data_IF_092167540247
#
_entry.id   IF_092167540247
#
_cell.length_a   1.000
_cell.length_b   1.000
_cell.length_c   1.000
_cell.angle_alpha   90.00
_cell.angle_beta   90.00
_cell.angle_gamma   90.00
#
_symmetry.space_group_name_H-M   'P 1'
#
loop_
_entity.id
_entity.type
_entity.pdbx_description
1 polymer ?
#
# COMPACT_ATOMS: atom_id res chain seq x y z
N UNK A 1 17.68 18.70 -18.36
CA UNK A 1 16.24 18.19 -17.92
C UNK A 1 16.10 17.94 -16.68
N UNK A 2 17.13 16.89 -16.15
CA UNK A 2 16.51 16.78 -15.04
C UNK A 2 16.43 17.09 -13.49
N UNK A 3 17.39 18.54 -13.29
CA UNK A 3 16.93 19.31 -12.27
C UNK A 3 15.53 19.93 -12.10
N UNK A 4 15.10 20.33 -13.16
CA UNK A 4 13.56 20.74 -13.41
C UNK A 4 12.60 19.79 -13.38
N UNK A 5 12.90 18.85 -13.51
CA UNK A 5 12.05 17.40 -13.45
C UNK A 5 11.87 16.75 -11.85
N UNK A 6 13.14 16.97 -11.27
CA UNK A 6 13.08 16.65 -9.58
C UNK A 6 12.23 18.05 -9.08
N UNK A 7 12.57 19.46 -9.07
CA UNK A 7 12.19 20.35 -8.54
C UNK A 7 10.31 20.13 -8.79
N UNK A 8 10.08 19.80 -9.59
CA UNK A 8 8.64 19.98 -10.52
C UNK A 8 7.72 18.69 -9.74
N UNK A 9 8.67 17.79 -9.46
CA UNK A 9 7.96 16.79 -8.56
C UNK A 9 7.91 17.22 -6.77
N UNK A 10 9.35 17.90 -6.60
CA UNK A 10 9.34 18.30 -5.41
C UNK A 10 7.92 19.17 -4.55
N UNK A 11 8.22 20.09 -5.57
CA UNK A 11 6.84 21.15 -5.61
C UNK A 11 5.02 20.65 -5.31
N UNK A 12 4.93 19.43 -6.13
CA UNK A 12 4.02 18.61 -6.02
C UNK A 12 3.40 17.78 -4.50
N UNK A 13 4.81 17.11 -4.47
CA UNK A 13 4.89 16.61 -2.70
C UNK A 13 4.95 17.36 -2.08
N UNK A 14 5.16 18.90 -1.62
CA UNK A 14 5.48 19.49 -0.69
C UNK A 14 6.58 19.56 -0.14
N UNK A 15 7.78 19.07 -1.37
CA UNK A 15 9.21 18.88 -0.54
C UNK A 15 9.94 20.56 -0.98
N UNK A 16 11.10 20.41 0.04
CA UNK A 16 12.14 21.75 -0.13
C UNK A 16 12.59 21.28 -1.37
N UNK A 17 12.69 22.20 -2.35
CA UNK A 17 13.32 22.26 -3.41
C UNK A 17 14.49 22.91 -3.34
N UNK A 18 15.36 23.74 -2.13
CA UNK A 18 16.45 23.93 -1.88
C UNK A 18 17.28 22.97 -0.94
N UNK A 19 16.82 22.25 -0.62
CA UNK A 19 17.29 20.86 0.22
C UNK A 19 17.58 20.39 -0.77
N UNK A 20 18.56 19.51 -0.91
CA UNK A 20 19.57 18.45 -1.88
C UNK A 20 20.01 17.38 -1.17
N UNK A 21 20.53 17.56 -0.05
CA UNK A 21 21.39 16.84 0.60
C UNK A 21 21.19 15.61 1.44
N UNK A 22 19.81 16.05 1.49
CA UNK A 22 19.18 14.83 2.69
C UNK A 22 17.84 14.26 1.97
N UNK A 23 17.53 13.12 2.10
CA UNK A 23 16.59 12.07 1.50
C UNK A 23 15.13 13.23 1.88
N UNK A 24 14.05 13.46 1.35
CA UNK A 24 12.88 13.65 1.69
C UNK A 24 12.09 12.92 1.17
N UNK A 25 10.92 12.65 1.76
CA UNK A 25 9.53 12.00 1.39
C UNK A 25 8.19 12.74 1.35
N UNK A 26 7.16 12.47 0.65
CA UNK A 26 6.30 13.46 0.50
C UNK A 26 5.47 12.48 -0.01
N UNK A 27 4.08 12.99 -0.66
CA UNK A 27 2.82 12.16 -1.20
C UNK A 27 2.25 13.17 -1.59
N UNK A 28 1.63 12.66 -3.16
CA UNK A 28 0.98 13.61 -4.03
C UNK A 28 -0.51 12.64 -4.25
N UNK A 29 -1.83 13.61 -4.44
CA UNK A 29 -2.90 12.88 -4.69
C UNK A 29 -3.36 13.42 -6.08
N UNK A 30 -3.23 12.38 -7.16
CA UNK A 30 -3.77 12.83 -8.23
C UNK A 30 -4.98 11.95 -9.19
N UNK A 31 -5.66 12.92 -9.56
CA UNK A 31 -6.88 12.07 -10.77
C UNK A 31 -6.37 11.58 -12.07
N UNK A 32 -6.68 10.58 -12.63
CA UNK A 32 -6.05 9.85 -13.61
C UNK A 32 -6.99 8.78 -14.05
N UNK A 33 -8.14 9.58 -15.11
CA UNK A 33 -9.20 8.75 -15.70
C UNK A 33 -9.96 8.51 -14.69
N UNK A 34 -10.48 9.19 -14.15
CA UNK A 34 -11.91 9.36 -13.00
C UNK A 34 -10.87 8.57 -11.81
N UNK A 35 -9.94 7.51 -11.70
CA UNK A 35 -9.25 7.20 -10.45
C UNK A 35 -8.37 8.17 -9.58
N UNK A 36 -9.03 8.33 -8.42
CA UNK A 36 -8.22 8.87 -7.16
C UNK A 36 -6.76 7.61 -7.29
N UNK A 37 -5.68 8.63 -7.28
CA UNK A 37 -4.30 7.38 -6.90
C UNK A 37 -3.45 8.34 -6.07
N UNK A 38 -2.72 7.27 -4.78
CA UNK A 38 -1.94 8.21 -4.15
C UNK A 38 -0.53 7.81 -4.38
N UNK A 39 0.74 8.54 -4.67
CA UNK A 39 1.49 8.61 -5.10
C UNK A 39 2.55 8.85 -4.13
N UNK A 40 3.23 7.71 -3.50
CA UNK A 40 4.41 8.44 -2.91
C UNK A 40 5.97 8.67 -3.72
N UNK A 41 6.30 9.49 -2.96
CA UNK A 41 7.51 10.19 -3.80
C UNK A 41 8.33 9.87 -2.50
N UNK A 42 9.63 9.71 -3.19
CA UNK A 42 10.75 9.58 -2.18
C UNK A 42 12.12 10.07 -2.84
N UNK A 43 13.02 11.25 -2.28
CA UNK A 43 13.92 11.70 -3.23
C UNK A 43 15.41 11.51 -2.41
N UNK A 44 16.63 10.97 -2.90
CA UNK A 44 17.78 10.80 -2.55
C UNK A 44 18.81 11.40 -3.14
N UNK A 45 19.78 11.53 -2.72
CA UNK A 45 21.24 12.52 -2.84
C UNK A 45 21.97 11.50 -3.26
N UNK A 46 22.51 11.86 -4.69
CA UNK A 46 23.49 10.79 -5.25
C UNK A 46 24.31 11.96 -5.93
N UNK A 47 25.40 11.00 -6.66
CA UNK A 47 26.88 11.56 -6.87
C UNK A 47 26.27 12.58 -8.20
N UNK A 48 25.08 12.49 -9.00
CA UNK A 48 24.70 12.81 -10.33
C UNK A 48 23.29 13.70 -10.54
N UNK A 49 22.97 14.02 -8.76
CA UNK A 49 21.96 14.79 -8.35
C UNK A 49 21.19 13.85 -7.56
N UNK A 50 19.25 13.86 -7.87
CA UNK A 50 19.02 13.46 -6.84
C UNK A 50 17.76 12.27 -7.36
N UNK A 51 18.09 10.96 -7.15
CA UNK A 51 17.37 10.00 -6.89
C UNK A 51 15.55 10.23 -6.68
N UNK A 52 14.45 10.13 -7.71
CA UNK A 52 13.32 10.08 -7.34
C UNK A 52 12.66 8.84 -7.63
N UNK A 53 11.82 8.23 -6.64
CA UNK A 53 11.26 6.83 -6.96
C UNK A 53 9.52 7.28 -6.43
N UNK A 54 9.01 7.21 -7.12
CA UNK A 54 7.46 7.52 -6.69
C UNK A 54 6.74 5.93 -6.80
N UNK A 55 6.26 5.56 -5.88
CA UNK A 55 5.58 4.21 -5.88
C UNK A 55 3.78 4.78 -5.84
N UNK A 56 3.44 3.88 -7.04
CA UNK A 56 2.29 4.41 -7.26
C UNK A 56 1.17 3.46 -6.12
N UNK A 57 -0.14 3.83 -5.75
CA UNK A 57 -1.03 3.22 -4.94
C UNK A 57 -2.15 3.72 -5.24
N UNK A 58 -2.95 2.27 -6.06
CA UNK A 58 -4.42 2.75 -6.22
C UNK A 58 -5.20 1.99 -5.06
N UNK A 59 -5.96 2.67 -4.62
CA UNK A 59 -6.48 2.29 -3.15
C UNK A 59 -7.71 1.32 -3.58
N UNK A 60 -8.37 1.66 -5.28
CA UNK A 60 -9.76 0.62 -5.27
C UNK A 60 -9.00 -1.05 -5.53
N UNK A 61 -7.80 -1.09 -6.00
CA UNK A 61 -6.91 -2.31 -6.24
C UNK A 61 -6.52 -3.47 -4.98
N UNK A 62 -7.26 -2.66 -3.82
CA UNK A 62 -6.86 -4.04 -2.78
C UNK A 62 -7.92 -4.48 -2.08
N UNK A 63 -9.62 -4.15 -2.51
CA UNK A 63 -10.20 -4.79 -2.21
C UNK A 63 -10.58 -5.86 -2.87
N UNK A 64 -9.58 -7.50 -2.90
CA UNK A 64 -10.29 -8.54 -3.49
C UNK A 64 -11.25 -9.19 -2.90
N UNK A 65 -12.18 -9.97 -3.60
CA UNK A 65 -12.76 -10.70 -2.77
C UNK A 65 -11.56 -12.19 -2.75
N UNK A 66 -11.84 -12.84 -1.36
CA UNK A 66 -11.10 -13.82 -1.23
C UNK A 66 -10.37 -14.72 -1.87
N UNK A 67 -12.19 -15.20 -2.68
CA UNK A 67 -11.91 -15.90 -3.66
C UNK A 67 -10.70 -15.88 -4.31
N UNK A 68 -10.59 -14.53 -5.30
CA UNK A 68 -9.41 -14.14 -6.24
C UNK A 68 -8.09 -14.26 -5.86
N UNK A 69 -7.70 -14.37 -4.87
CA UNK A 69 -6.56 -14.58 -3.90
C UNK A 69 -5.82 -15.77 -4.76
N UNK A 70 -6.27 -16.42 -5.17
CA UNK A 70 -5.51 -17.62 -5.65
C UNK A 70 -5.11 -19.38 -5.48
N UNK A 71 -5.64 -19.08 -3.56
CA UNK A 71 -4.93 -20.12 -3.14
C UNK A 71 -5.63 -21.19 -4.01
N UNK A 72 -5.27 -22.42 -3.48
CA UNK A 72 -5.91 -23.39 -4.10
C UNK A 72 -7.55 -23.77 -2.85
N UNK A 73 -8.34 -24.26 -3.90
CA UNK A 73 -9.89 -25.01 -3.27
C UNK A 73 -9.69 -25.35 -1.71
N UNK A 74 -8.77 -26.56 -1.67
CA UNK A 74 -8.29 -26.61 -0.06
C UNK A 74 -7.98 -26.53 0.76
N UNK A 75 -7.10 -25.15 0.83
CA UNK A 75 -6.68 -24.63 1.47
C UNK A 75 -6.90 -23.07 1.16
N UNK A 76 -7.86 -22.88 0.14
CA UNK A 76 -9.10 -21.80 0.48
C UNK A 76 -10.25 -21.92 1.44
N UNK A 77 -10.27 -23.45 1.83
CA UNK A 77 -11.60 -23.71 2.67
C UNK A 77 -10.70 -24.12 4.37
N UNK A 78 -10.04 -24.27 4.68
CA UNK A 78 -9.52 -24.29 5.57
C UNK A 78 -8.98 -23.07 6.20
N UNK A 79 -8.77 -22.12 5.28
CA UNK A 79 -8.17 -20.86 5.77
C UNK A 79 -9.63 -19.82 6.15
N UNK A 80 -10.72 -20.33 5.72
CA UNK A 80 -12.39 -19.57 5.45
C UNK A 80 -12.50 -20.07 6.84
N UNK A 81 -12.30 -21.37 7.37
CA UNK A 81 -12.53 -22.18 8.81
C UNK A 81 -11.46 -21.02 9.72
N UNK A 82 -10.54 -21.63 9.62
CA UNK A 82 -9.66 -20.08 10.69
C UNK A 82 -10.13 -19.20 10.83
N UNK A 83 -10.60 -18.01 9.70
CA UNK A 83 -11.05 -16.98 10.26
C UNK A 83 -12.43 -16.59 10.85
N UNK A 84 -13.37 -17.49 10.73
CA UNK A 84 -14.92 -18.47 11.02
C UNK A 84 -14.73 -18.37 12.46
N UNK A 85 -13.47 -18.63 13.41
CA UNK A 85 -13.56 -19.13 14.67
C UNK A 85 -13.51 -17.88 15.39
N UNK A 86 -14.37 -17.66 16.62
CA UNK A 86 -14.50 -16.41 17.38
C UNK A 86 -13.46 -15.72 18.28
N UNK A 87 -11.97 -16.69 18.01
CA UNK A 87 -10.67 -16.30 19.00
C UNK A 87 -9.65 -16.77 18.43
N UNK A 88 -8.51 -16.46 17.96
CA UNK A 88 -7.65 -17.39 17.81
C UNK A 88 -6.43 -16.09 17.35
N UNK A 89 -5.25 -16.53 17.16
CA UNK A 89 -4.27 -15.93 16.31
C UNK A 89 -4.28 -16.07 14.84
N UNK A 90 -3.94 -15.62 13.92
CA UNK A 90 -3.90 -15.79 12.49
C UNK A 90 -2.56 -15.33 12.13
N UNK A 91 -1.61 -15.89 11.90
CA UNK A 91 -0.20 -15.25 11.53
C UNK A 91 0.15 -15.49 9.82
N UNK A 92 0.29 -14.00 8.80
CA UNK A 92 0.19 -14.49 7.51
C UNK A 92 1.91 -13.32 7.60
N UNK A 93 2.74 -14.31 7.04
CA UNK A 93 4.04 -14.21 6.62
C UNK A 93 4.61 -13.96 5.59
N UNK A 94 5.66 -13.86 5.08
CA UNK A 94 6.71 -13.37 4.10
C UNK A 94 6.87 -12.39 3.41
N UNK A 95 7.90 -12.73 2.63
CA UNK A 95 8.87 -11.44 2.03
C UNK A 95 7.58 -10.06 1.83
N UNK A 96 8.36 -8.42 1.96
CA UNK A 96 7.90 -7.56 1.13
C UNK A 96 7.07 -7.72 -0.27
N UNK A 97 6.26 -7.17 -0.45
CA UNK A 97 5.16 -7.42 -1.94
C UNK A 97 4.64 -9.00 -2.11
N UNK A 98 4.89 -9.83 -0.92
CA UNK A 98 4.22 -11.33 -1.30
C UNK A 98 2.42 -11.18 -0.91
N UNK A 99 1.95 -10.22 -0.84
CA UNK A 99 0.47 -10.29 -0.84
C UNK A 99 -0.07 -10.10 0.75
N UNK A 100 0.67 -10.56 1.56
CA UNK A 100 0.36 -10.28 3.10
C UNK A 100 -0.95 -9.10 3.65
N UNK A 101 -0.48 -8.32 3.26
CA UNK A 101 -1.97 -6.95 3.19
C UNK A 101 -3.06 -7.53 2.79
N UNK A 102 -2.89 -7.45 1.06
CA UNK A 102 -3.99 -8.41 0.36
C UNK A 102 -4.69 -9.30 0.76
N UNK A 103 -4.17 -10.10 1.62
CA UNK A 103 -4.58 -11.00 1.73
C UNK A 103 -5.43 -11.02 3.39
N UNK A 104 -4.76 -9.97 4.71
CA UNK A 104 -5.50 -9.85 5.54
C UNK A 104 -7.08 -8.73 5.31
N UNK A 105 -6.28 -7.73 4.25
CA UNK A 105 -7.96 -6.90 4.18
C UNK A 105 -9.23 -7.91 3.54
N UNK A 106 -8.35 -8.76 2.43
CA UNK A 106 -9.36 -9.80 2.23
C UNK A 106 -10.51 -10.75 3.25
N UNK A 107 -9.43 -10.90 4.38
CA UNK A 107 -9.67 -11.97 5.23
C UNK A 107 -10.88 -11.18 5.72
N UNK A 108 -10.82 -9.64 6.47
CA UNK A 108 -11.00 -8.70 7.43
C UNK A 108 -12.83 -8.26 6.58
N UNK A 109 -12.99 -8.42 5.03
CA UNK A 109 -13.92 -7.85 4.44
C UNK A 109 -14.77 -9.22 3.94
N UNK A 110 -14.50 -10.73 4.63
CA UNK A 110 -15.80 -11.42 4.86
C UNK A 110 -16.18 -11.65 6.26
N UNK A 111 -15.78 -10.76 6.97
CA UNK A 111 -16.20 -10.46 8.83
C UNK A 111 -17.47 -9.94 8.58
N UNK A 112 -18.55 -10.02 9.93
CA UNK A 112 -19.75 -9.29 9.67
C UNK A 112 -19.49 -8.26 10.40
N UNK A 113 -18.90 -6.99 9.85
CA UNK A 113 -18.55 -5.70 10.45
C UNK A 113 -20.31 -4.70 11.54
N UNK A 114 -21.08 -5.27 10.67
CA UNK A 114 -22.39 -4.99 11.94
C UNK A 114 -22.61 -5.68 13.17
N UNK A 115 -22.20 -6.71 13.13
CA UNK A 115 -21.83 -7.24 14.75
C UNK A 115 -20.54 -7.32 14.97
N UNK A 116 -19.68 -7.24 14.47
CA UNK A 116 -18.21 -7.12 15.21
C UNK A 116 -17.54 -5.86 14.95
N UNK A 117 -17.01 -5.29 16.05
CA UNK A 117 -16.15 -4.20 16.92
C UNK A 117 -14.45 -4.70 15.69
N UNK A 118 -14.48 -4.23 14.21
CA UNK A 118 -13.10 -4.62 13.89
C UNK A 118 -11.95 -3.39 14.07
N UNK A 119 -10.94 -3.81 14.65
CA UNK A 119 -9.76 -2.76 14.98
C UNK A 119 -8.75 -3.22 13.97
N UNK A 120 -8.09 -1.84 13.83
CA UNK A 120 -6.03 -2.51 13.04
C UNK A 120 -5.25 -1.45 12.76
N UNK A 121 -4.38 -1.90 13.38
CA UNK A 121 -3.20 -1.14 13.67
C UNK A 121 -2.20 -0.60 12.67
N UNK A 122 -1.54 -0.19 11.68
CA UNK A 122 -1.08 -0.22 10.29
C UNK A 122 0.05 0.89 10.72
N UNK A 123 1.66 0.65 10.07
CA UNK A 123 2.13 1.41 10.03
C UNK A 123 2.65 2.47 8.56
N UNK A 124 1.92 3.33 8.06
CA UNK A 124 1.52 3.62 6.42
C UNK A 124 2.79 4.31 5.57
#
# INVERSE_FOLDING_TARGET
MHPAVVSRIKIMSNLDISERRLPQDGKIKVSVGGRGIDLRISTLPTNRGEKVVIRVLDSKSIMRDLEQLGMEPKVMRAFRGQIALPHGILLVTGPTGSGKSTTLYSALCQMDGDKLNISTVEDP
#
